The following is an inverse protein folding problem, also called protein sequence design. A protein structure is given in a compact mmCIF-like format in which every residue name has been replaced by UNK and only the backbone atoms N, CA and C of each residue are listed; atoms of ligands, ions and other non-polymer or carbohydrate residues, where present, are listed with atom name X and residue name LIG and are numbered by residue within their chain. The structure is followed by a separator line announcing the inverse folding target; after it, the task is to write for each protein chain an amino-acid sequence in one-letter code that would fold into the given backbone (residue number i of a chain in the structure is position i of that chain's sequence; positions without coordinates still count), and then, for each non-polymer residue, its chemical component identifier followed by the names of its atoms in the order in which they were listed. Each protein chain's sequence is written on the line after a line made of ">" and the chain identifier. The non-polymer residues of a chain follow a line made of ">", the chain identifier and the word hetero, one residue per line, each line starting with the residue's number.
data_IF_253925884525
#
_entry.id   IF_253925884525
#
_cell.length_a   1.000
_cell.length_b   1.000
_cell.length_c   1.000
_cell.angle_alpha   90.00
_cell.angle_beta   90.00
_cell.angle_gamma   90.00
#
_symmetry.space_group_name_H-M   'P 1'
#
loop_
_entity.id
_entity.type
_entity.pdbx_description
1 polymer ?
#
# COMPACT_ATOMS: atom_id res chain seq x y z
N UNK A 1 -6.22 -1.10 -18.07
CA UNK A 1 -4.93 -0.14 -18.44
C UNK A 1 -4.28 -0.64 -17.01
N UNK A 2 -3.57 -1.22 -17.30
CA UNK A 2 -2.37 -1.74 -16.32
C UNK A 2 -0.56 -0.54 -16.52
N UNK A 3 -0.56 -0.09 -15.31
CA UNK A 3 -0.01 1.42 -15.52
C UNK A 3 1.66 0.79 -15.41
N UNK A 4 2.73 1.74 -16.04
CA UNK A 4 4.01 1.07 -15.24
C UNK A 4 4.44 1.93 -14.40
N UNK A 5 5.41 1.10 -13.67
CA UNK A 5 5.82 2.01 -12.75
C UNK A 5 6.02 3.55 -13.31
N UNK A 6 6.57 3.98 -14.17
CA UNK A 6 7.61 4.98 -14.10
C UNK A 6 5.97 6.06 -14.16
N UNK A 7 4.73 5.66 -14.88
CA UNK A 7 3.55 6.56 -14.71
C UNK A 7 2.50 6.37 -13.53
N UNK A 8 2.78 5.37 -12.98
CA UNK A 8 2.36 5.45 -11.35
C UNK A 8 2.91 6.69 -10.58
N UNK A 9 4.28 6.99 -10.98
CA UNK A 9 4.91 7.53 -9.57
C UNK A 9 4.94 8.76 -10.34
N UNK A 10 4.48 9.07 -11.65
CA UNK A 10 4.55 10.51 -12.21
C UNK A 10 2.47 10.94 -12.01
N UNK A 11 2.06 9.78 -11.61
CA UNK A 11 0.17 10.08 -11.80
C UNK A 11 -0.18 10.42 -9.73
N UNK A 12 0.95 9.92 -8.84
CA UNK A 12 0.36 9.42 -7.59
C UNK A 12 2.00 9.70 -6.99
N UNK A 13 2.70 9.85 -7.52
CA UNK A 13 4.13 10.03 -7.04
C UNK A 13 4.86 8.76 -6.54
N UNK A 14 5.66 8.33 -5.75
CA UNK A 14 6.27 7.10 -5.21
C UNK A 14 5.47 6.41 -3.84
N UNK A 15 5.38 4.76 -4.33
CA UNK A 15 4.40 4.25 -3.35
C UNK A 15 4.21 4.86 -1.75
N UNK A 16 5.94 4.93 -1.41
CA UNK A 16 6.10 4.83 -0.09
C UNK A 16 5.65 6.46 0.32
N UNK A 17 5.41 7.44 -0.55
CA UNK A 17 5.15 8.60 -0.22
C UNK A 17 3.74 8.63 -0.31
N UNK A 18 3.11 8.02 -1.05
CA UNK A 18 1.60 7.75 -1.24
C UNK A 18 1.50 7.01 0.32
N UNK A 19 1.90 6.03 0.59
CA UNK A 19 1.45 5.43 1.89
C UNK A 19 1.88 6.61 3.33
N UNK A 20 2.66 7.51 3.20
CA UNK A 20 2.79 8.16 4.10
C UNK A 20 2.01 9.48 4.08
N UNK A 21 1.68 10.11 2.81
CA UNK A 21 0.03 10.87 2.97
C UNK A 21 -0.97 10.45 3.23
N UNK A 22 -1.31 8.86 3.34
CA UNK A 22 -2.39 8.55 3.86
C UNK A 22 -2.28 7.92 4.95
N UNK A 23 -1.10 7.83 5.53
CA UNK A 23 -0.72 7.66 7.16
C UNK A 23 -0.85 9.07 7.39
N UNK A 24 -0.82 10.36 7.46
CA UNK A 24 -0.97 11.85 7.75
C UNK A 24 -1.97 12.29 7.46
N UNK A 25 -2.99 11.91 6.48
CA UNK A 25 -4.89 11.97 6.35
C UNK A 25 -4.97 11.38 7.15
N UNK A 26 -5.38 10.18 7.85
CA UNK A 26 -5.74 9.29 8.31
C UNK A 26 -5.57 10.19 9.74
N UNK A 27 -4.46 9.74 10.19
CA UNK A 27 -3.99 10.74 11.69
C UNK A 27 -4.58 11.88 11.95
N UNK A 28 -4.28 12.71 11.21
CA UNK A 28 -5.18 13.85 11.52
C UNK A 28 -6.91 13.89 11.58
N UNK A 29 -7.33 12.95 11.11
CA UNK A 29 -8.79 12.64 10.93
C UNK A 29 -8.96 11.98 12.40
N UNK A 30 -8.48 10.88 12.74
CA UNK A 30 -8.83 10.01 13.44
C UNK A 30 -7.57 10.42 14.49
N UNK A 31 -6.43 11.36 15.05
CA UNK A 31 -5.85 11.53 15.92
C UNK A 31 -5.16 10.15 16.28
N UNK A 32 -4.44 9.84 14.99
CA UNK A 32 -4.02 7.92 15.06
C UNK A 32 -2.17 8.34 14.92
N UNK A 33 -2.50 7.36 14.84
CA UNK A 33 -0.36 7.04 14.53
C UNK A 33 0.29 5.98 14.22
N UNK A 34 -0.72 6.11 12.65
CA UNK A 34 -0.71 4.89 11.29
C UNK A 34 1.22 5.77 11.23
N UNK A 35 1.48 4.74 10.36
CA UNK A 35 3.25 5.04 9.74
C UNK A 35 3.05 4.36 8.27
N UNK A 36 3.64 4.79 7.64
CA UNK A 36 3.53 4.36 5.71
C UNK A 36 3.52 2.67 5.77
N UNK A 37 4.69 2.22 6.97
CA UNK A 37 4.43 1.15 6.46
C UNK A 37 2.84 0.04 6.59
N UNK A 38 2.43 0.80 8.20
CA UNK A 38 1.14 0.54 8.74
C UNK A 38 -0.25 0.61 7.39
N UNK A 39 0.06 1.62 6.69
CA UNK A 39 -0.95 1.75 5.42
C UNK A 39 -0.60 0.25 4.47
N UNK A 40 0.90 0.25 4.47
CA UNK A 40 1.12 -0.91 3.42
C UNK A 40 0.32 -2.38 4.23
N UNK A 41 0.52 -2.37 5.43
CA UNK A 41 -0.21 -3.44 5.61
C UNK A 41 -1.17 -3.33 5.47
N UNK A 42 -2.54 -2.69 5.97
CA UNK A 42 -3.84 -2.06 5.41
C UNK A 42 -4.21 -3.05 4.14
N UNK A 43 -3.67 -2.61 2.86
CA UNK A 43 -3.94 -2.79 1.58
C UNK A 43 -3.32 -3.80 1.14
N UNK A 44 -2.41 -4.76 2.22
CA UNK A 44 -2.33 -5.76 2.21
C UNK A 44 -3.31 -7.03 2.66
N UNK A 45 -3.73 -6.47 4.00
CA UNK A 45 -4.94 -7.04 4.22
C UNK A 45 -6.24 -6.77 3.97
N UNK A 46 -6.48 -5.86 2.79
CA UNK A 46 -7.95 -5.60 1.84
C UNK A 46 -7.10 -6.93 0.94
N UNK A 47 -6.27 -6.86 0.25
CA UNK A 47 -5.84 -7.84 -0.55
C UNK A 47 -6.18 -9.19 -0.47
N UNK A 48 -5.75 -9.96 1.20
CA UNK A 48 -6.24 -10.92 1.61
C UNK A 48 -7.92 -11.42 1.98
N UNK A 49 -8.14 -10.61 2.43
CA UNK A 49 -9.90 -10.35 2.29
C UNK A 49 -10.49 -10.57 1.40
N UNK A 50 -10.05 -9.80 0.09
CA UNK A 50 -10.69 -10.04 -1.42
C UNK A 50 -10.43 -11.73 -1.92
N UNK A 51 -9.28 -12.22 -1.23
CA UNK A 51 -9.03 -13.62 -2.34
C UNK A 51 -9.62 -14.44 -1.10
N UNK A 52 -9.97 -14.17 0.01
CA UNK A 52 -10.55 -15.08 0.50
C UNK A 52 -12.43 -15.68 0.24
N UNK A 53 -12.43 -14.80 -0.53
CA UNK A 53 -14.28 -14.52 -1.24
C UNK A 53 -14.11 -14.81 -2.45
N UNK A 54 -12.80 -14.54 -3.45
CA UNK A 54 -12.75 -14.62 -4.57
C UNK A 54 -11.65 -15.18 -5.02
N UNK A 55 -11.04 -16.40 -4.14
CA UNK A 55 -9.32 -16.98 -4.49
C UNK A 55 -9.26 -17.22 -5.91
N UNK A 56 -10.32 -17.57 -6.93
CA UNK A 56 -9.63 -17.45 -8.18
C UNK A 56 -8.98 -16.47 -9.49
N UNK A 57 -9.23 -14.81 -8.61
CA UNK A 57 -8.80 -13.50 -9.52
C UNK A 57 -7.36 -13.39 -8.46
N UNK A 58 -6.82 -13.29 -9.92
CA UNK A 58 -5.42 -13.31 -10.07
C UNK A 58 -4.79 -12.21 -9.27
N UNK A 59 -5.37 -10.92 -9.83
CA UNK A 59 -5.19 -10.00 -9.15
C UNK A 59 -5.11 -9.56 -7.83
N UNK A 60 -5.86 -9.90 -7.08
CA UNK A 60 -5.42 -10.20 -5.48
C UNK A 60 -4.23 -10.52 -4.88
N UNK A 61 -3.65 -11.35 -5.31
CA UNK A 61 -2.23 -11.90 -5.10
C UNK A 61 -1.21 -11.06 -5.91
N UNK A 62 -1.55 -10.58 -6.91
CA UNK A 62 -0.30 -10.06 -7.57
C UNK A 62 -0.27 -8.27 -6.83
N UNK A 63 -1.63 -7.82 -6.17
CA UNK A 63 -1.21 -7.01 -5.94
C UNK A 63 -1.29 -6.85 -4.17
N UNK A 64 -1.73 -8.13 -3.75
CA UNK A 64 -0.51 -8.25 -2.60
C UNK A 64 0.83 -8.06 -2.40
N UNK A 65 1.46 -9.14 -3.46
CA UNK A 65 2.85 -8.69 -3.44
C UNK A 65 3.22 -7.41 -3.35
N UNK A 66 2.59 -6.93 -4.29
CA UNK A 66 2.89 -5.25 -4.56
C UNK A 66 2.98 -4.40 -3.42
N UNK A 67 1.93 -4.27 -2.58
CA UNK A 67 2.11 -3.84 -1.19
C UNK A 67 3.17 -4.51 -0.67
N UNK A 68 3.38 -5.92 -0.32
CA UNK A 68 4.45 -6.12 0.10
C UNK A 68 5.45 -5.57 0.03
N UNK A 69 5.86 -5.46 -1.53
CA UNK A 69 7.24 -4.80 -1.64
C UNK A 69 7.11 -3.87 -1.46
N UNK A 70 6.30 -2.68 -1.54
CA UNK A 70 6.32 -1.39 -0.71
C UNK A 70 6.29 -1.19 0.70
N UNK A 71 5.44 -2.54 1.38
CA UNK A 71 6.18 -2.23 2.43
C UNK A 71 7.54 -2.42 3.21
N UNK A 72 8.24 -3.36 2.28
CA UNK A 72 9.68 -3.42 2.73
C UNK A 72 10.15 -1.80 1.85
N UNK A 73 10.10 -1.58 1.37
CA UNK A 73 10.78 -0.19 0.76
C UNK A 73 10.32 0.77 1.77
N UNK A 74 9.05 0.84 2.45
CA UNK A 74 9.01 1.54 4.00
C UNK A 74 9.34 1.68 4.77
N UNK A 75 10.12 0.22 5.35
CA UNK A 75 10.91 -0.34 6.12
C UNK A 75 12.42 0.15 6.18
N UNK A 76 13.05 0.02 4.65
CA UNK A 76 14.56 0.68 4.63
C UNK A 76 14.33 1.94 4.73
N UNK A 77 13.42 2.43 4.65
CA UNK A 77 13.37 3.61 4.51
C UNK A 77 13.39 4.32 6.33
N UNK A 78 12.88 3.87 7.05
CA UNK A 78 12.72 3.93 8.40
C UNK A 78 11.31 4.34 8.88
N UNK A 79 10.53 4.28 7.85
CA UNK A 79 9.08 4.45 7.75
C UNK A 79 8.23 3.47 8.25
N UNK A 80 8.30 2.68 9.65
CA UNK A 80 7.77 1.58 9.96
C UNK A 80 7.67 1.87 11.55
#
# INVERSE_FOLDING_TARGET
>A
ITLTDGQRQSDYGKPVDNMQHIADIFNVITNGKLTARDVALLFQCAKIARRRISPTVEDHYIDDMAYCGIEYECVKEGKY
#
